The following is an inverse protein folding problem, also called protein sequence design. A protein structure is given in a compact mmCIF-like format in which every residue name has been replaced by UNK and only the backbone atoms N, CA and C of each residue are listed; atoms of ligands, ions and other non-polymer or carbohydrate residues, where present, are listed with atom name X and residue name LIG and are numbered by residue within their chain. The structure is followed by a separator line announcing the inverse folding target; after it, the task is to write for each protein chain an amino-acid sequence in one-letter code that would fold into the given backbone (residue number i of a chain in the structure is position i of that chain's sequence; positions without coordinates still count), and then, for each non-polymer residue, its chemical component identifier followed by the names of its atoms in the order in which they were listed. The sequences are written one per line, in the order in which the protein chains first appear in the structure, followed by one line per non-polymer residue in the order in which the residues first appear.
data_IF_961148094108
#
_entry.id   IF_961148094108
#
_cell.length_a   1.000
_cell.length_b   1.000
_cell.length_c   1.000
_cell.angle_alpha   90.00
_cell.angle_beta   90.00
_cell.angle_gamma   90.00
#
_symmetry.space_group_name_H-M   'P 1'
#
loop_
_entity.id
_entity.type
_entity.pdbx_description
1 polymer ?
#
# COMPACT_ATOMS: atom_id res chain seq x y z
N UNK A 1 -12.92 -2.76 4.48
CA UNK A 1 -12.44 -4.04 4.58
C UNK A 1 -11.02 -3.88 5.61
N UNK A 2 -10.92 -4.71 6.41
CA UNK A 2 -9.71 -4.28 6.98
C UNK A 2 -9.02 -5.96 7.65
N UNK A 3 -7.47 -6.12 7.30
CA UNK A 3 -7.07 -7.28 7.16
C UNK A 3 -6.03 -6.44 8.33
N UNK A 4 -5.96 -7.79 9.47
CA UNK A 4 -5.00 -7.91 10.97
C UNK A 4 -4.47 -8.98 10.84
N UNK A 5 -3.76 -8.93 11.85
CA UNK A 5 -2.43 -9.64 11.98
C UNK A 5 -3.41 -11.09 12.70
N UNK A 6 -4.71 -10.87 13.06
CA UNK A 6 -5.34 -12.55 13.87
C UNK A 6 -7.04 -12.37 12.87
N UNK A 7 -6.56 -12.20 11.77
CA UNK A 7 -8.10 -12.49 10.90
C UNK A 7 -8.55 -11.02 9.93
N UNK A 8 -9.01 -11.64 9.13
CA UNK A 8 -10.26 -10.07 8.39
C UNK A 8 -11.36 -9.53 8.96
N UNK A 9 -11.54 -8.27 8.98
CA UNK A 9 -12.79 -7.68 9.38
C UNK A 9 -13.55 -6.95 8.09
N UNK A 10 -15.04 -7.00 7.89
CA UNK A 10 -15.76 -5.85 6.77
C UNK A 10 -16.43 -5.38 7.67
N UNK A 11 -16.74 -3.70 7.83
CA UNK A 11 -17.10 -2.86 8.46
C UNK A 11 -18.03 -2.33 7.46
N UNK A 12 -19.30 -1.99 7.85
CA UNK A 12 -20.22 -1.47 6.91
C UNK A 12 -21.34 -0.66 7.16
N UNK A 13 -21.54 0.27 6.32
CA UNK A 13 -22.14 1.50 6.98
C UNK A 13 -22.90 2.06 5.79
N UNK A 14 -24.32 2.81 6.08
CA UNK A 14 -24.61 3.53 4.86
C UNK A 14 -23.96 4.96 4.35
N UNK A 15 -24.50 5.68 3.45
CA UNK A 15 -23.79 6.53 2.97
C UNK A 15 -23.73 7.34 4.03
N UNK A 16 -24.35 7.62 5.33
CA UNK A 16 -24.17 8.81 6.39
C UNK A 16 -22.61 8.40 7.01
N UNK A 17 -22.88 7.69 6.85
CA UNK A 17 -21.12 6.92 7.33
C UNK A 17 -21.20 6.96 8.96
N UNK A 18 -22.23 7.46 9.54
CA UNK A 18 -22.59 7.55 11.07
C UNK A 18 -22.63 6.21 12.38
N UNK A 19 -23.21 5.15 11.47
CA UNK A 19 -23.25 3.77 11.98
C UNK A 19 -22.13 3.04 11.29
N UNK A 20 -21.50 2.07 11.75
CA UNK A 20 -20.92 1.18 11.28
C UNK A 20 -21.44 -0.52 12.12
N UNK A 21 -21.41 -1.24 11.31
CA UNK A 21 -21.76 -2.58 11.41
C UNK A 21 -20.03 -3.80 10.98
N UNK A 22 -19.85 -4.21 12.57
CA UNK A 22 -18.69 -5.06 11.86
C UNK A 22 -18.99 -6.38 12.24
N UNK A 23 -18.72 -6.87 11.04
CA UNK A 23 -18.48 -8.85 10.59
C UNK A 23 -17.44 -9.05 10.63
N UNK A 24 -17.23 -10.19 11.26
CA UNK A 24 -15.86 -10.92 11.56
C UNK A 24 -15.16 -11.43 13.65
N UNK A 25 -14.12 -12.05 13.30
CA UNK A 25 -13.10 -12.23 12.55
C UNK A 25 -13.32 -13.54 11.66
N UNK A 26 -13.22 -12.63 10.12
CA UNK A 26 -12.98 -14.43 9.37
C UNK A 26 -11.46 -14.86 9.56
N UNK A 27 -11.23 -15.92 9.21
CA UNK A 27 -9.54 -16.54 9.11
C UNK A 27 -9.54 -16.39 10.87
N UNK A 28 -9.52 -16.50 11.74
CA UNK A 28 -9.15 -15.98 12.67
C UNK A 28 -8.18 -16.82 13.41
N UNK A 29 -7.34 -15.70 13.63
CA UNK A 29 -6.11 -16.60 14.04
C UNK A 29 -4.94 -16.50 13.26
N UNK A 30 -5.55 -16.26 11.85
CA UNK A 30 -4.03 -15.65 10.65
C UNK A 30 -3.65 -14.36 10.26
N UNK A 31 -2.92 -14.24 9.82
CA UNK A 31 -2.38 -12.73 9.16
C UNK A 31 -3.16 -12.57 7.89
N UNK A 32 -4.37 -11.29 7.83
CA UNK A 32 -4.54 -11.36 6.74
C UNK A 32 -3.44 -9.82 6.35
N UNK A 33 -2.46 -10.13 4.68
CA UNK A 33 -1.77 -8.56 5.07
C UNK A 33 -2.77 -7.76 3.97
N UNK A 34 -3.54 -8.18 3.26
CA UNK A 34 -4.45 -7.40 2.27
C UNK A 34 -5.42 -7.94 1.79
N UNK A 35 -7.16 -7.26 2.22
CA UNK A 35 -8.20 -7.71 1.27
C UNK A 35 -8.03 -6.47 0.32
N UNK A 36 -8.86 -7.04 -0.96
CA UNK A 36 -9.44 -6.17 -1.83
C UNK A 36 -10.94 -6.56 -2.39
N UNK A 37 -11.95 -5.77 -2.96
CA UNK A 37 -13.08 -5.63 -3.36
C UNK A 37 -12.56 -5.43 -4.66
N UNK A 38 -13.36 -6.13 -5.94
CA UNK A 38 -13.44 -5.88 -7.40
C UNK A 38 -14.08 -4.79 -7.39
N UNK A 39 -13.91 -3.92 -8.54
CA UNK A 39 -14.37 -2.38 -8.89
C UNK A 39 -14.85 -3.06 -9.76
N UNK A 40 -15.21 -3.75 -10.39
CA UNK A 40 -16.32 -4.17 -11.67
C UNK A 40 -17.44 -5.37 -10.83
N UNK A 41 -17.11 -6.19 -9.98
CA UNK A 41 -18.19 -7.01 -9.22
C UNK A 41 -18.03 -6.71 -7.98
N UNK A 42 -18.98 -5.77 -7.19
CA UNK A 42 -19.30 -5.48 -5.90
C UNK A 42 -19.32 -6.85 -5.06
N UNK A 43 -19.55 -7.58 -5.25
CA UNK A 43 -19.63 -9.08 -4.66
C UNK A 43 -18.26 -9.86 -4.55
N UNK A 44 -17.11 -9.63 -5.32
CA UNK A 44 -16.32 -10.46 -5.25
C UNK A 44 -15.04 -9.51 -4.51
N UNK A 45 -14.47 -10.34 -3.52
CA UNK A 45 -13.64 -9.81 -2.54
C UNK A 45 -12.06 -10.65 -2.50
N UNK A 46 -11.42 -10.34 -2.32
CA UNK A 46 -9.87 -11.56 -2.00
C UNK A 46 -9.52 -11.11 -1.01
N UNK A 47 -8.74 -11.91 -0.07
CA UNK A 47 -8.18 -11.65 1.29
C UNK A 47 -6.70 -12.82 0.79
N UNK A 48 -5.62 -12.15 1.15
CA UNK A 48 -4.16 -12.73 1.27
C UNK A 48 -4.01 -13.22 2.68
N UNK A 49 -4.17 -14.73 2.88
CA UNK A 49 -4.52 -15.01 3.88
C UNK A 49 -2.79 -15.89 4.29
N UNK A 50 -2.21 -15.60 5.45
CA UNK A 50 -0.80 -16.07 5.55
C UNK A 50 -0.62 -16.48 7.33
N UNK A 51 0.74 -17.61 7.15
CA UNK A 51 1.15 -17.85 8.70
C UNK A 51 1.83 -18.72 8.59
N UNK A 52 3.24 -18.08 9.13
CA UNK A 52 4.29 -18.55 9.16
C UNK A 52 4.63 -20.71 9.29
N UNK A 53 3.47 -20.85 9.50
CA UNK A 53 3.31 -22.32 9.83
C UNK A 53 2.19 -23.40 8.80
N UNK A 54 1.85 -22.30 8.18
CA UNK A 54 0.88 -23.38 7.04
C UNK A 54 0.58 -22.61 6.19
N UNK A 55 1.71 -21.27 6.05
CA UNK A 55 2.48 -21.23 4.60
C UNK A 55 0.61 -19.80 3.88
N UNK A 56 0.54 -19.46 3.18
CA UNK A 56 0.33 -18.98 1.94
C UNK A 56 -1.53 -19.15 1.80
N UNK A 57 -2.48 -18.55 2.19
CA UNK A 57 -3.62 -19.40 0.83
C UNK A 57 -4.34 -17.38 0.41
N UNK A 58 -4.69 -18.37 -0.88
CA UNK A 58 -5.61 -16.89 -1.41
C UNK A 58 -7.28 -16.95 -1.02
N UNK A 59 -8.12 -16.22 -0.08
CA UNK A 59 -9.27 -16.57 -0.34
C UNK A 59 -9.94 -15.50 -1.09
N UNK A 60 -11.57 -16.25 -1.55
CA UNK A 60 -12.20 -15.17 -2.43
C UNK A 60 -13.53 -15.31 -1.71
N UNK A 61 -14.48 -14.00 -1.95
CA UNK A 61 -15.80 -13.87 -1.60
C UNK A 61 -16.54 -14.07 -3.21
N UNK A 62 -18.12 -14.19 -3.50
CA UNK A 62 -18.93 -14.10 -4.69
C UNK A 62 -20.09 -13.52 -3.79
N UNK A 63 -19.90 -13.34 -2.74
CA UNK A 63 -21.18 -12.40 -2.06
C UNK A 63 -20.78 -11.70 -1.35
N UNK A 64 -19.98 -10.82 -1.47
CA UNK A 64 -19.96 -9.52 -0.61
C UNK A 64 -19.02 -9.96 0.81
N UNK A 65 -18.47 -11.01 1.36
CA UNK A 65 -17.50 -11.37 2.31
C UNK A 65 -18.59 -12.03 3.22
N UNK A 66 -19.80 -12.50 3.03
CA UNK A 66 -20.55 -13.41 3.67
C UNK A 66 -20.38 -14.93 3.63
N UNK A 67 -19.61 -15.27 2.51
CA UNK A 67 -19.08 -17.03 2.65
C UNK A 67 -17.30 -16.43 2.13
N UNK A 68 -16.55 -17.84 2.14
CA UNK A 68 -15.46 -17.28 2.12
C UNK A 68 -14.57 -19.06 1.34
N UNK A 69 -14.03 -18.88 -0.12
CA UNK A 69 -13.77 -20.18 -0.49
C UNK A 69 -12.11 -19.89 -0.86
N UNK A 70 -11.02 -21.33 -0.50
CA UNK A 70 -9.70 -21.06 -0.84
C UNK A 70 -9.46 -21.49 -2.49
N UNK A 71 -9.37 -20.41 -2.91
CA UNK A 71 -8.71 -20.59 -4.59
C UNK A 71 -7.45 -21.50 -4.57
N UNK A 72 -6.77 -20.67 -5.74
CA UNK A 72 -5.29 -21.17 -6.12
C UNK A 72 -4.24 -20.40 -5.34
N UNK A 73 -3.53 -21.01 -5.08
CA UNK A 73 -2.43 -21.21 -4.44
C UNK A 73 -0.78 -20.86 -4.70
N UNK A 74 -0.53 -21.67 -6.08
CA UNK A 74 0.25 -22.01 -6.65
C UNK A 74 1.32 -20.63 -7.35
N UNK A 75 2.37 -20.34 -6.62
CA UNK A 75 3.17 -18.84 -6.70
C UNK A 75 4.46 -19.72 -7.55
N UNK A 76 4.40 -19.89 -8.96
CA UNK A 76 6.24 -20.31 -9.05
C UNK A 76 6.44 -19.50 -10.35
N UNK A 77 7.76 -19.08 -9.70
CA UNK A 77 8.55 -18.17 -10.96
C UNK A 77 9.01 -18.63 -12.20
N UNK A 78 8.56 -17.96 -13.38
CA UNK A 78 9.07 -18.30 -14.54
C UNK A 78 10.72 -18.40 -14.95
N UNK A 79 10.86 -19.63 -15.45
CA UNK A 79 11.96 -19.86 -15.73
C UNK A 79 13.05 -20.24 -14.45
N UNK A 80 14.44 -19.63 -14.88
CA UNK A 80 15.33 -19.82 -13.42
C UNK A 80 14.73 -18.46 -12.51
N UNK A 81 14.56 -18.75 -11.28
CA UNK A 81 14.57 -17.61 -10.89
C UNK A 81 15.39 -16.29 -10.16
N UNK A 82 16.82 -16.83 -10.62
CA UNK A 82 18.23 -15.73 -10.25
C UNK A 82 18.01 -15.20 -8.75
N UNK A 83 18.68 -14.39 -8.81
CA UNK A 83 19.29 -13.66 -7.54
C UNK A 83 18.95 -12.03 -7.17
N UNK A 84 18.61 -12.19 -6.25
CA UNK A 84 18.65 -10.62 -5.57
C UNK A 84 19.57 -10.63 -4.24
N UNK A 85 20.23 -9.34 -3.61
CA UNK A 85 20.90 -9.29 -2.48
C UNK A 85 20.17 -9.94 -1.37
N UNK A 86 20.80 -10.37 -0.26
CA UNK A 86 20.69 -10.56 1.18
C UNK A 86 20.81 -9.14 1.48
N UNK A 87 20.38 -8.80 2.87
CA UNK A 87 21.26 -7.92 3.99
C UNK A 87 22.21 -7.45 4.11
N UNK A 88 23.29 -8.34 4.34
CA UNK A 88 24.40 -8.33 3.78
C UNK A 88 25.48 -8.36 2.39
N UNK A 89 24.42 -7.64 1.52
CA UNK A 89 24.99 -7.67 0.01
C UNK A 89 25.11 -9.17 -0.43
N UNK A 90 25.15 -10.36 -0.04
CA UNK A 90 24.97 -11.62 -0.77
C UNK A 90 24.08 -12.13 -1.60
N UNK A 91 24.33 -12.55 -2.91
CA UNK A 91 23.40 -13.09 -3.22
C UNK A 91 22.41 -14.01 -2.69
N UNK A 92 21.19 -13.90 -2.98
CA UNK A 92 20.06 -14.66 -2.16
C UNK A 92 19.22 -15.01 -3.63
N UNK A 93 19.13 -16.36 -2.94
CA UNK A 93 17.95 -16.84 -4.44
C UNK A 93 16.12 -16.22 -4.01
N UNK A 94 15.74 -16.16 -5.44
CA UNK A 94 14.12 -15.49 -5.10
C UNK A 94 13.18 -16.75 -4.77
N UNK A 95 12.86 -16.85 -3.63
CA UNK A 95 11.87 -17.75 -3.01
C UNK A 95 10.49 -17.09 -2.34
N UNK A 96 9.32 -17.66 -3.21
CA UNK A 96 8.10 -17.43 -2.82
C UNK A 96 7.85 -17.16 -1.16
N UNK A 97 7.34 -16.66 -0.55
CA UNK A 97 7.03 -16.39 1.17
C UNK A 97 5.95 -15.88 1.12
N UNK A 98 5.18 -15.04 0.46
CA UNK A 98 3.47 -14.61 0.72
C UNK A 98 3.45 -13.60 -0.24
N UNK A 99 1.90 -13.45 -0.36
CA UNK A 99 1.17 -12.36 -1.18
C UNK A 99 1.12 -11.44 -0.16
N UNK A 100 1.53 -10.09 -1.12
CA UNK A 100 1.44 -8.97 0.12
C UNK A 100 0.61 -7.99 -0.34
N UNK A 101 0.24 -7.78 -1.75
CA UNK A 101 -1.07 -6.95 -2.20
C UNK A 101 -1.55 -7.94 -3.48
N UNK A 102 -2.92 -7.62 -3.31
CA UNK A 102 -3.74 -7.78 -4.64
C UNK A 102 -4.61 -6.97 -5.04
N UNK A 103 -4.35 -7.11 -6.21
CA UNK A 103 -5.40 -5.65 -6.77
C UNK A 103 -6.46 -6.29 -8.26
N UNK A 104 -7.41 -6.75 -7.89
CA UNK A 104 -8.43 -6.69 -8.79
C UNK A 104 -8.40 -5.96 -9.94
N UNK A 105 -8.69 -6.37 -11.51
CA UNK A 105 -8.64 -5.25 -12.53
C UNK A 105 -9.55 -4.58 -12.58
N UNK A 106 -9.69 -3.16 -13.37
CA UNK A 106 -10.31 -2.10 -13.45
C UNK A 106 -11.74 -2.68 -14.64
N UNK A 107 -11.37 -3.73 -15.42
CA UNK A 107 -12.12 -4.03 -16.35
C UNK A 107 -12.49 -5.14 -16.47
N UNK A 108 -12.22 -6.39 -15.77
CA UNK A 108 -12.46 -7.94 -16.10
C UNK A 108 -12.54 -8.33 -14.84
N UNK A 109 -13.72 -9.04 -14.08
CA UNK A 109 -13.63 -9.37 -12.84
C UNK A 109 -13.66 -10.63 -12.72
N UNK A 110 -12.84 -11.34 -13.45
CA UNK A 110 -12.06 -12.28 -13.52
C UNK A 110 -10.84 -12.20 -13.25
N UNK A 111 -10.01 -11.06 -13.54
CA UNK A 111 -8.44 -10.66 -13.37
C UNK A 111 -8.47 -10.25 -12.19
N UNK A 112 -7.06 -10.51 -11.71
CA UNK A 112 -6.49 -9.96 -10.13
C UNK A 112 -5.01 -10.12 -10.19
N UNK A 113 -4.15 -9.12 -9.83
CA UNK A 113 -3.12 -8.84 -9.81
C UNK A 113 -2.53 -9.58 -8.20
N UNK A 114 -1.35 -10.28 -8.07
CA UNK A 114 -0.79 -9.70 -6.92
C UNK A 114 0.91 -10.00 -6.90
N UNK A 115 0.96 -9.05 -5.98
CA UNK A 115 2.31 -8.66 -5.55
C UNK A 115 3.10 -9.77 -4.25
N UNK A 116 4.20 -10.12 -4.31
CA UNK A 116 4.36 -11.43 -3.55
C UNK A 116 5.84 -10.57 -3.02
N UNK A 117 6.03 -11.45 -2.00
CA UNK A 117 7.28 -11.68 -1.28
C UNK A 117 7.94 -12.95 -1.10
N UNK A 118 9.17 -13.18 -1.52
CA UNK A 118 10.07 -12.43 -2.47
C UNK A 118 9.81 -11.46 -4.17
N UNK A 119 9.98 -10.08 -4.07
CA UNK A 119 8.92 -9.42 -5.05
C UNK A 119 8.98 -9.86 -6.51
N UNK A 120 8.15 -10.07 -6.63
CA UNK A 120 7.28 -10.52 -8.72
C UNK A 120 5.75 -10.05 -8.51
N UNK A 121 5.76 -9.77 -9.39
CA UNK A 121 4.21 -9.74 -10.02
C UNK A 121 3.40 -10.96 -10.73
N UNK A 122 2.63 -11.12 -10.19
CA UNK A 122 1.47 -12.25 -10.79
C UNK A 122 -0.10 -11.70 -11.46
N UNK A 123 -0.19 -12.00 -12.18
CA UNK A 123 -1.80 -12.36 -12.90
C UNK A 123 -2.65 -13.73 -12.62
N UNK A 124 -3.64 -13.52 -11.98
CA UNK A 124 -4.87 -14.33 -12.22
C UNK A 124 -5.38 -14.06 -13.58
N UNK A 125 -6.23 -14.73 -14.58
CA UNK A 125 -7.43 -14.46 -15.47
C UNK A 125 -8.85 -15.24 -15.15
N UNK A 126 -8.50 -15.83 -13.85
CA UNK A 126 -9.57 -16.95 -13.64
C UNK A 126 -10.06 -16.85 -11.83
N UNK A 127 -10.11 -15.44 -11.90
CA UNK A 127 -10.68 -15.11 -10.43
C UNK A 127 -9.81 -15.61 -9.21
N UNK A 128 -8.59 -15.92 -9.45
CA UNK A 128 -7.78 -15.90 -8.86
C UNK A 128 -7.12 -17.62 -8.75
N UNK A 129 -7.55 -18.34 -9.28
CA UNK A 129 -7.76 -20.12 -9.65
C UNK A 129 -6.64 -20.66 -10.24
N UNK A 130 -5.61 -19.99 -10.98
CA UNK A 130 -4.44 -19.85 -11.37
C UNK A 130 -3.79 -18.66 -11.36
N UNK A 131 -2.45 -18.57 -11.06
CA UNK A 131 -1.54 -17.34 -11.12
C UNK A 131 -0.44 -17.93 -12.14
N UNK A 132 0.37 -16.62 -13.38
CA UNK A 132 1.05 -16.49 -14.00
C UNK A 132 2.25 -15.43 -13.74
N UNK A 133 3.11 -15.42 -13.45
CA UNK A 133 4.25 -14.29 -13.11
C UNK A 133 4.14 -13.41 -14.77
N UNK A 134 3.76 -12.26 -14.18
CA UNK A 134 4.69 -11.15 -15.20
C UNK A 134 6.28 -11.01 -15.11
N UNK A 135 6.68 -12.13 -15.92
CA UNK A 135 8.24 -12.63 -15.44
C UNK A 135 9.43 -11.16 -16.17
N UNK A 136 8.64 -10.19 -16.76
CA UNK A 136 9.33 -8.80 -17.50
C UNK A 136 10.17 -8.60 -16.27
N UNK A 137 9.10 -8.26 -15.06
CA UNK A 137 9.74 -7.60 -13.88
C UNK A 137 11.18 -7.84 -13.60
N UNK A 138 10.97 -9.62 -13.11
CA UNK A 138 12.38 -9.87 -12.70
C UNK A 138 13.51 -9.69 -14.28
N UNK A 139 13.21 -10.04 -15.21
CA UNK A 139 13.66 -10.11 -16.34
C UNK A 139 14.53 -8.78 -16.59
N UNK A 140 13.73 -7.79 -16.36
CA UNK A 140 14.42 -6.56 -16.59
C UNK A 140 16.44 -6.29 -15.98
N UNK A 141 16.38 -7.12 -15.29
CA UNK A 141 18.14 -7.70 -14.80
C UNK A 141 18.54 -6.57 -13.95
N UNK A 142 18.20 -5.99 -13.23
CA UNK A 142 18.16 -5.19 -11.99
C UNK A 142 18.08 -6.30 -10.76
N UNK A 143 17.60 -6.84 -10.79
CA UNK A 143 17.58 -7.79 -9.71
C UNK A 143 18.55 -7.91 -8.66
N UNK A 144 20.17 -8.41 -8.98
CA UNK A 144 21.66 -8.44 -8.21
C UNK A 144 21.61 -7.14 -7.26
N UNK A 145 20.73 -5.84 -7.71
CA UNK A 145 20.98 -5.15 -6.98
C UNK A 145 19.57 -4.53 -6.15
N UNK A 146 18.64 -5.71 -5.95
CA UNK A 146 17.80 -4.93 -5.42
C UNK A 146 17.70 -5.57 -3.99
N UNK A 147 17.74 -5.25 -2.83
CA UNK A 147 17.86 -5.79 -1.31
C UNK A 147 16.22 -5.81 -0.39
N UNK A 148 16.17 -6.55 0.64
CA UNK A 148 14.90 -6.38 1.12
C UNK A 148 15.12 -5.11 2.25
N UNK A 149 14.12 -4.75 2.58
CA UNK A 149 13.67 -3.59 3.46
C UNK A 149 13.61 -4.24 4.66
N UNK A 150 13.53 -3.63 5.96
CA UNK A 150 13.39 -4.57 7.27
C UNK A 150 11.93 -5.89 7.26
N UNK A 151 11.13 -5.21 6.33
CA UNK A 151 9.79 -5.78 6.40
C UNK A 151 10.10 -6.97 5.36
N UNK A 152 10.95 -6.92 4.79
CA UNK A 152 11.32 -8.17 3.44
C UNK A 152 11.21 -7.54 2.45
N UNK A 153 11.56 -8.70 1.01
CA UNK A 153 11.10 -8.03 -0.22
C UNK A 153 9.94 -7.75 -0.96
N UNK A 154 9.11 -6.91 -0.60
CA UNK A 154 7.92 -6.84 -1.31
C UNK A 154 7.36 -6.02 -2.13
N UNK A 155 7.05 -6.93 -2.62
CA UNK A 155 5.85 -5.59 -3.73
C UNK A 155 4.48 -5.50 -3.22
N UNK A 156 4.41 -4.39 -2.55
CA UNK A 156 3.06 -3.73 -1.69
C UNK A 156 2.60 -3.19 -2.33
N UNK A 157 2.72 -2.41 -3.80
CA UNK A 157 2.23 -1.41 -4.05
C UNK A 157 1.69 -1.74 -5.60
N UNK A 158 0.36 -1.58 -6.34
CA UNK A 158 0.42 -1.74 -8.26
C UNK A 158 -0.87 -0.35 -8.25
N UNK A 159 -0.85 -0.22 -9.00
CA UNK A 159 -1.42 0.77 -9.58
C UNK A 159 -1.95 0.69 -10.53
N UNK A 160 -3.44 0.47 -11.36
CA UNK A 160 -3.96 -0.15 -12.78
C UNK A 160 -4.17 1.50 -13.24
N UNK A 161 -3.64 1.96 -13.82
CA UNK A 161 -3.77 3.51 -15.03
C UNK A 161 -5.41 2.85 -16.07
N UNK A 162 -6.41 3.71 -15.37
CA UNK A 162 -7.67 3.67 -15.61
C UNK A 162 -8.00 4.10 -16.84
N UNK A 163 -7.30 5.05 -17.81
CA UNK A 163 -7.02 5.44 -18.92
C UNK A 163 -6.05 4.10 -20.17
N UNK A 164 -5.12 3.42 -19.58
CA UNK A 164 -4.19 2.59 -20.45
C UNK A 164 -4.50 1.33 -19.54
N UNK A 165 -4.69 0.52 -19.81
CA UNK A 165 -4.84 -0.88 -19.21
C UNK A 165 -3.71 -1.61 -18.98
N UNK A 166 -2.52 -1.23 -20.22
CA UNK A 166 -1.03 -1.84 -20.73
C UNK A 166 -0.19 -1.00 -19.75
N UNK A 167 -0.97 0.07 -18.82
CA UNK A 167 0.27 0.85 -18.12
C UNK A 167 -0.24 0.13 -16.60
N UNK A 168 1.40 -0.39 -16.01
CA UNK A 168 0.78 -0.77 -14.54
C UNK A 168 2.23 0.15 -13.59
N UNK A 169 1.78 0.70 -12.95
CA UNK A 169 2.71 0.92 -11.82
C UNK A 169 3.44 0.55 -10.43
N UNK A 170 4.28 0.06 -10.10
CA UNK A 170 4.56 -0.83 -9.08
C UNK A 170 5.48 -0.18 -8.13
N UNK A 171 5.44 -0.58 -6.83
CA UNK A 171 6.56 -0.20 -6.11
C UNK A 171 7.34 -1.44 -5.21
N UNK A 172 8.17 -1.50 -4.66
CA UNK A 172 8.96 -2.72 -4.22
C UNK A 172 9.58 -1.99 -3.39
N UNK A 173 10.07 -2.86 -1.72
CA UNK A 173 10.88 -2.33 -0.85
C UNK A 173 11.87 -3.63 -0.24
N UNK A 174 12.98 -3.38 -0.70
CA UNK A 174 13.81 -1.63 -1.22
C UNK A 174 14.14 -2.24 -2.62
N UNK A 175 13.24 -2.05 -3.12
CA UNK A 175 13.92 -1.72 -4.94
C UNK A 175 13.66 -0.33 -5.73
N UNK A 176 12.38 0.06 -4.97
CA UNK A 176 12.09 1.05 -5.89
C UNK A 176 10.87 0.94 -6.39
N UNK A 177 10.70 2.02 -7.56
CA UNK A 177 9.22 2.00 -8.40
C UNK A 177 9.51 1.99 -10.00
N UNK A 178 8.52 0.92 -10.25
CA UNK A 178 8.47 0.48 -11.55
C UNK A 178 7.26 0.66 -12.32
N UNK A 179 7.79 1.01 -13.73
CA UNK A 179 6.74 1.27 -14.89
C UNK A 179 6.46 0.62 -15.43
N UNK A 180 5.56 -0.42 -16.04
CA UNK A 180 5.66 -1.00 -17.74
C UNK A 180 4.53 -0.13 -18.76
N UNK A 181 4.64 -0.30 -19.82
CA UNK A 181 3.87 0.34 -20.77
C UNK A 181 3.11 -0.89 -21.43
N UNK A 182 3.00 -1.80 -21.08
CA UNK A 182 3.07 -3.19 -22.46
C UNK A 182 2.75 -4.52 -21.84
N UNK A 183 1.53 -4.23 -20.54
CA UNK A 183 1.16 -5.28 -19.63
C UNK A 183 1.73 -5.84 -18.81
N UNK A 184 2.99 -5.46 -18.75
CA UNK A 184 3.98 -6.57 -17.66
C UNK A 184 5.14 -6.93 -18.18
N UNK A 185 5.39 -7.14 -20.02
CA UNK A 185 6.25 -7.69 -20.65
C UNK A 185 7.45 -7.18 -20.44
N UNK A 186 7.59 -6.18 -20.30
CA UNK A 186 8.52 -5.18 -20.71
C UNK A 186 8.46 -4.30 -19.25
N UNK A 187 9.56 -4.19 -18.13
CA UNK A 187 9.21 -2.69 -17.17
C UNK A 187 10.55 -1.80 -17.33
N UNK A 188 10.43 -0.23 -16.57
CA UNK A 188 11.39 0.28 -16.37
C UNK A 188 11.74 1.11 -15.06
N UNK A 189 12.51 1.01 -14.58
CA UNK A 189 12.81 1.72 -13.42
C UNK A 189 12.16 3.25 -13.25
N UNK A 190 11.29 3.80 -12.02
CA UNK A 190 11.20 4.81 -12.58
C UNK A 190 11.20 5.85 -10.89
N UNK A 191 12.67 5.48 -11.22
CA UNK A 191 12.75 6.44 -9.20
C UNK A 191 14.15 7.71 -9.76
N UNK A 192 14.12 8.54 -10.69
CA UNK A 192 14.72 9.62 -11.39
C UNK A 192 14.43 10.72 -10.42
N UNK A 193 15.64 10.97 -9.72
CA UNK A 193 15.04 12.37 -8.65
C UNK A 193 14.76 11.73 -6.92
N UNK A 194 14.91 10.54 -6.98
CA UNK A 194 14.78 9.72 -5.59
C UNK A 194 16.12 10.16 -5.20
N UNK A 195 16.09 10.24 -4.00
CA UNK A 195 17.73 10.00 -3.06
C UNK A 195 17.71 9.44 -1.42
N UNK A 196 18.16 8.45 -1.89
CA UNK A 196 18.91 7.02 -0.28
C UNK A 196 19.78 7.32 -0.06
N UNK A 197 19.82 7.55 1.41
CA UNK A 197 21.36 7.68 1.86
C UNK A 197 21.76 6.45 2.58
N UNK A 198 20.78 4.99 2.36
CA UNK A 198 20.73 3.79 2.59
C UNK A 198 21.22 3.14 2.22
N UNK A 199 22.15 3.34 0.28
CA UNK A 199 22.49 3.00 -0.59
C UNK A 199 23.83 3.11 -0.85
N UNK A 200 24.69 2.58 -1.54
CA UNK A 200 26.04 3.01 -1.77
C UNK A 200 25.80 4.64 -3.03
N UNK A 201 25.50 4.09 -3.88
CA UNK A 201 25.10 5.24 -4.54
C UNK A 201 23.68 5.54 -4.60
N UNK A 202 23.43 7.00 -3.82
CA UNK A 202 21.45 7.09 -3.81
C UNK A 202 20.94 7.60 -4.18
N UNK A 203 21.43 8.14 -5.86
CA UNK A 203 20.70 8.10 -7.10
C UNK A 203 20.89 7.19 -7.93
N UNK A 204 20.93 6.01 -7.78
CA UNK A 204 21.11 4.31 -8.32
C UNK A 204 19.66 4.78 -9.13
N UNK A 205 19.83 3.90 -9.79
CA UNK A 205 18.52 3.69 -10.61
C UNK A 205 17.35 3.04 -9.67
N UNK A 206 18.18 2.09 -9.18
CA UNK A 206 17.08 0.68 -7.80
C UNK A 206 17.66 0.82 -7.22
N UNK A 207 16.83 0.22 -5.81
CA UNK A 207 17.34 -0.06 -4.50
C UNK A 207 16.72 0.88 -3.59
N UNK A 208 16.06 1.73 -3.71
CA UNK A 208 15.17 3.44 -3.06
C UNK A 208 13.89 2.05 -2.33
N UNK A 209 13.73 2.43 -0.85
CA UNK A 209 12.69 1.67 0.02
C UNK A 209 11.76 3.00 -0.35
N UNK A 210 11.13 2.25 -1.12
CA UNK A 210 9.81 3.05 -1.40
C UNK A 210 8.54 2.24 -0.39
N UNK A 211 7.71 3.23 0.06
CA UNK A 211 6.79 2.70 1.35
C UNK A 211 5.45 2.70 0.51
N UNK A 212 4.85 3.84 -0.03
CA UNK A 212 3.83 3.15 -0.94
C UNK A 212 3.97 4.69 -2.05
N UNK A 213 2.96 4.65 -3.13
CA UNK A 213 2.59 5.25 -4.20
C UNK A 213 1.17 5.37 -4.33
N UNK A 214 0.85 6.56 -4.96
CA UNK A 214 -0.59 6.97 -4.85
C UNK A 214 -0.88 7.71 -5.88
N UNK A 215 -2.32 7.46 -6.71
CA UNK A 215 -2.40 7.89 -8.14
C UNK A 215 -4.58 8.48 -7.68
N UNK A 216 -4.28 9.70 -8.71
CA UNK A 216 -6.12 10.11 -8.54
C UNK A 216 -6.17 9.78 -10.32
N UNK A 217 -7.10 9.20 -10.00
CA UNK A 217 -8.09 8.50 -11.23
C UNK A 217 -7.83 9.45 -12.79
N UNK A 218 -8.51 10.54 -12.26
CA UNK A 218 -8.38 11.49 -13.67
C UNK A 218 -6.99 11.91 -13.99
N UNK A 219 -5.78 12.33 -12.96
CA UNK A 219 -4.95 12.45 -13.78
C UNK A 219 -3.58 11.29 -13.40
N UNK A 220 -3.66 9.90 -14.10
CA UNK A 220 -3.03 8.89 -13.91
C UNK A 220 -1.07 9.29 -14.10
N UNK A 221 -0.81 10.27 -14.76
CA UNK A 221 0.11 11.01 -14.49
C UNK A 221 1.19 11.49 -13.54
N UNK A 222 -0.33 11.91 -12.65
CA UNK A 222 0.38 12.59 -11.52
C UNK A 222 0.13 11.61 -10.45
N UNK A 223 1.69 11.18 -9.69
CA UNK A 223 1.97 10.27 -8.98
C UNK A 223 2.53 10.87 -7.71
N UNK A 224 1.83 10.40 -6.08
CA UNK A 224 2.79 10.67 -4.69
C UNK A 224 3.10 9.21 -4.23
N UNK A 225 4.19 9.39 -3.85
CA UNK A 225 5.16 8.74 -3.49
C UNK A 225 5.52 8.85 -1.39
N UNK A 226 4.99 8.56 -0.81
CA UNK A 226 5.81 7.90 0.61
C UNK A 226 7.32 7.17 0.13
N UNK A 227 7.95 7.43 0.47
CA UNK A 227 9.12 7.18 0.15
C UNK A 227 9.39 6.81 1.73
N UNK A 228 10.77 6.24 1.95
CA UNK A 228 11.14 5.77 3.29
C UNK A 228 11.39 7.09 4.66
N UNK A 229 12.20 8.04 3.73
CA UNK A 229 11.81 9.77 4.02
C UNK A 229 11.36 10.43 3.19
N UNK A 230 10.62 11.28 3.24
CA UNK A 230 10.64 12.24 2.43
C UNK A 230 9.29 11.81 1.52
N UNK A 231 8.07 12.73 1.23
CA UNK A 231 6.89 12.50 0.32
C UNK A 231 7.29 13.45 -0.94
N UNK A 232 7.60 12.36 -1.81
CA UNK A 232 7.54 12.71 -3.48
C UNK A 232 6.49 12.82 -4.56
N UNK A 233 6.66 13.84 -5.19
CA UNK A 233 5.55 13.93 -6.32
C UNK A 233 6.22 13.84 -7.82
N UNK A 234 5.33 13.12 -8.98
CA UNK A 234 5.75 13.46 -10.24
C UNK A 234 4.46 13.78 -10.81
N UNK A 235 5.19 14.84 -11.64
CA UNK A 235 3.90 14.96 -12.65
C UNK A 235 4.19 14.43 -14.56
N UNK A 236 4.69 13.47 -14.65
CA UNK A 236 5.28 12.49 -16.10
C UNK A 236 5.04 11.34 -15.89
N UNK A 237 4.35 10.42 -14.77
CA UNK A 237 4.48 9.44 -15.08
C UNK A 237 5.80 8.29 -14.49
N UNK A 238 5.71 8.83 -13.02
CA UNK A 238 6.98 8.34 -12.73
C UNK A 238 8.43 8.89 -13.02
N UNK A 239 8.78 9.35 -14.36
CA UNK A 239 9.74 9.92 -15.32
C UNK A 239 10.80 10.23 -14.69
N UNK A 240 10.34 11.67 -13.30
CA UNK A 240 11.20 12.04 -12.54
C UNK A 240 10.00 12.70 -11.33
N UNK A 241 10.76 12.51 -10.22
CA UNK A 241 10.35 12.81 -8.87
C UNK A 241 10.97 14.15 -8.31
N UNK A 242 9.88 14.76 -7.61
CA UNK A 242 10.50 16.01 -6.69
C UNK A 242 9.95 15.93 -5.25
N UNK A 243 11.13 16.14 -4.33
CA UNK A 243 10.47 16.22 -3.20
C UNK A 243 9.34 17.71 -2.70
N UNK A 244 8.23 17.18 -2.17
CA UNK A 244 7.36 17.88 -1.66
C UNK A 244 7.02 17.84 -0.37
N UNK A 245 7.78 17.94 0.70
CA UNK A 245 7.98 17.56 2.06
C UNK A 245 7.10 18.74 2.86
N UNK A 246 7.22 20.36 2.12
CA UNK A 246 6.76 21.51 2.85
C UNK A 246 7.36 21.66 4.39
N UNK A 247 5.97 21.71 4.89
CA UNK A 247 6.17 22.14 6.42
C UNK A 247 5.96 20.72 7.31
N UNK A 248 6.02 19.21 6.58
CA UNK A 248 6.08 18.18 7.78
C UNK A 248 6.90 18.16 8.40
N UNK A 249 6.55 17.74 9.80
CA UNK A 249 7.78 17.43 10.91
C UNK A 249 8.63 17.01 10.52
N UNK A 250 9.83 17.29 11.06
CA UNK A 250 11.16 17.52 11.04
C UNK A 250 11.83 16.32 11.55
N UNK A 251 12.39 15.53 12.36
CA UNK A 251 13.18 15.02 13.07
C UNK A 251 13.94 15.61 13.59
N UNK A 252 13.61 16.06 15.30
CA UNK A 252 14.76 16.89 15.43
C UNK A 252 15.92 16.36 16.53
N UNK A 253 17.72 16.36 15.58
CA UNK A 253 18.52 15.68 15.89
C UNK A 253 19.40 15.22 14.59
N UNK A 254 18.60 15.41 13.64
CA UNK A 254 19.27 14.38 12.43
C UNK A 254 19.77 15.60 11.81
N UNK A 255 21.41 15.53 10.96
CA UNK A 255 22.30 16.85 10.71
C UNK A 255 21.51 16.93 9.32
N UNK A 256 20.90 17.13 8.70
CA UNK A 256 20.40 16.64 7.23
C UNK A 256 18.76 17.25 7.09
N UNK A 257 18.37 17.58 8.50
CA UNK A 257 16.56 17.79 8.43
C UNK A 257 15.86 16.90 7.66
N UNK A 258 15.76 15.47 7.49
CA UNK A 258 15.25 14.74 7.01
C UNK A 258 13.56 15.20 7.57
N UNK A 259 11.93 14.70 6.59
CA UNK A 259 11.19 15.28 7.47
C UNK A 259 10.01 13.84 6.70
N UNK A 260 8.59 13.42 6.87
CA UNK A 260 7.73 13.07 6.99
C UNK A 260 8.20 11.58 6.70
N UNK A 261 8.88 10.87 8.12
CA UNK A 261 8.85 9.44 8.01
C UNK A 261 7.56 8.81 8.08
N UNK A 262 6.90 8.18 7.03
CA UNK A 262 6.25 7.32 7.10
C UNK A 262 6.00 6.20 6.50
N UNK A 263 3.79 5.46 6.25
CA UNK A 263 4.18 4.57 5.56
C UNK A 263 3.10 4.79 4.33
N UNK A 264 2.31 5.34 4.94
CA UNK A 264 1.12 5.23 4.00
C UNK A 264 1.00 6.78 3.10
N UNK A 265 0.39 7.25 2.08
CA UNK A 265 0.05 8.08 1.45
C UNK A 265 -1.31 7.72 0.76
N UNK A 266 -2.08 8.50 0.77
CA UNK A 266 -3.20 8.46 -0.14
C UNK A 266 -3.96 9.74 -1.26
N UNK A 267 -4.60 9.48 -1.81
CA UNK A 267 -5.31 10.70 -2.88
C UNK A 267 -6.53 11.34 -2.42
N UNK A 268 -7.47 12.44 -2.06
CA UNK A 268 -8.69 12.60 -2.05
C UNK A 268 -9.36 12.23 -3.25
N UNK A 269 -10.08 11.24 -3.69
CA UNK A 269 -11.22 10.88 -4.84
C UNK A 269 -11.61 12.27 -5.50
N UNK A 270 -11.75 13.00 -5.18
CA UNK A 270 -12.34 14.14 -5.63
C UNK A 270 -11.82 15.80 -6.14
N UNK A 271 -10.25 15.59 -5.36
CA UNK A 271 -9.64 16.38 -5.29
C UNK A 271 -8.09 16.23 -5.55
N UNK A 272 -7.14 16.26 -6.49
CA UNK A 272 -6.43 15.50 -7.01
C UNK A 272 -5.24 15.80 -6.37
N UNK A 273 -5.18 16.90 -6.01
CA UNK A 273 -4.46 17.50 -4.94
C UNK A 273 -3.87 17.58 -4.16
N UNK A 274 -5.31 17.24 -3.04
CA UNK A 274 -5.16 16.84 -2.05
C UNK A 274 -5.16 15.58 -2.08
N UNK A 275 -3.79 15.36 -0.66
CA UNK A 275 -3.31 14.18 -0.18
C UNK A 275 -3.09 14.06 1.26
N UNK A 276 -3.06 12.62 1.34
CA UNK A 276 -2.96 12.94 3.04
C UNK A 276 -1.91 11.49 3.40
N UNK A 277 -1.15 12.04 4.66
CA UNK A 277 0.26 10.85 5.00
C UNK A 277 -0.36 10.97 6.57
N UNK A 278 0.40 9.59 7.16
CA UNK A 278 0.43 9.69 8.81
C UNK A 278 2.43 9.48 9.45
N UNK A 279 2.78 10.76 8.76
CA UNK A 279 3.71 10.74 9.65
C UNK A 279 3.79 10.19 11.01
N UNK A 280 5.49 9.95 11.15
CA UNK A 280 6.02 8.84 12.78
C UNK A 280 7.11 9.37 12.59
N UNK A 281 7.66 9.07 14.06
CA UNK A 281 8.68 9.85 14.53
C UNK A 281 10.01 9.38 13.23
N UNK A 282 10.69 8.56 13.06
CA UNK A 282 11.63 8.15 12.68
C UNK A 282 11.02 6.65 12.12
N UNK A 283 12.97 6.40 11.30
CA UNK A 283 13.30 4.89 11.21
C UNK A 283 13.18 3.78 12.38
N UNK A 284 14.25 3.85 13.13
CA UNK A 284 13.97 3.60 14.64
C UNK A 284 12.85 3.67 15.49
N UNK A 285 12.00 4.52 15.80
CA UNK A 285 11.07 4.68 16.25
C UNK A 285 9.25 5.09 15.91
N UNK A 286 8.62 3.80 15.71
CA UNK A 286 7.42 3.80 15.02
C UNK A 286 6.41 3.76 15.77
N UNK A 287 6.35 5.33 16.16
CA UNK A 287 4.75 6.11 16.59
C UNK A 287 4.90 7.45 16.45
N UNK A 288 3.82 8.35 16.37
CA UNK A 288 3.82 9.74 16.33
C UNK A 288 4.65 10.56 16.65
N UNK A 289 5.24 11.39 16.52
CA UNK A 289 5.64 12.71 16.98
C UNK A 289 5.02 13.16 18.66
N UNK A 290 5.61 13.24 19.90
CA UNK A 290 5.13 13.28 21.47
C UNK A 290 4.13 12.58 21.62
N UNK A 291 3.69 11.34 20.99
CA UNK A 291 2.63 10.54 21.44
C UNK A 291 1.49 11.02 20.60
N UNK A 292 1.81 11.56 19.54
CA UNK A 292 -0.03 12.86 19.28
C UNK A 292 -0.22 12.08 17.70
N UNK A 293 -1.14 11.38 17.90
CA UNK A 293 -1.62 10.85 16.73
C UNK A 293 -2.49 12.21 15.73
N UNK A 294 -1.51 12.21 14.15
CA UNK A 294 -2.02 13.40 13.39
C UNK A 294 -1.90 12.61 11.81
N UNK A 295 -2.95 12.94 11.18
CA UNK A 295 -2.94 13.01 9.43
C UNK A 295 -2.63 14.16 9.32
N UNK A 296 -2.06 14.54 7.99
CA UNK A 296 -1.34 15.59 7.30
C UNK A 296 -2.08 15.37 6.44
N UNK A 297 -2.91 16.71 6.08
CA UNK A 297 -3.06 16.70 4.45
C UNK A 297 -2.29 17.84 3.73
N UNK A 298 -2.49 17.74 2.96
CA UNK A 298 -2.16 18.60 1.75
C UNK A 298 -2.93 19.22 1.14
N UNK A 299 -3.35 20.47 0.39
CA UNK A 299 -4.51 20.47 -0.95
C UNK A 299 -3.73 21.63 -1.89
N UNK A 300 -2.54 21.67 -1.91
CA UNK A 300 -1.82 21.96 -2.84
C UNK A 300 -0.41 21.21 -3.12
N UNK A 301 -0.80 19.74 -3.43
CA UNK A 301 0.40 18.43 -3.88
C UNK A 301 1.35 18.48 -3.06
N UNK A 302 1.40 18.78 -1.69
CA UNK A 302 2.31 18.82 -0.95
C UNK A 302 2.98 20.06 -0.62
N UNK A 303 3.20 21.26 -0.99
CA UNK A 303 3.71 21.91 -1.10
C UNK A 303 3.45 22.60 0.47
N UNK A 304 2.22 22.57 0.71
CA UNK A 304 2.10 22.47 2.25
C UNK A 304 1.29 22.13 3.42
N UNK A 305 1.48 21.54 3.94
CA UNK A 305 0.83 20.68 5.16
C UNK A 305 -0.05 21.29 6.18
N UNK A 306 -1.49 20.76 6.41
CA UNK A 306 -2.14 20.92 7.96
C UNK A 306 -1.84 19.85 8.31
N UNK A 307 -1.88 19.90 9.88
CA UNK A 307 -2.53 18.61 10.98
C UNK A 307 -3.90 18.57 11.15
N UNK A 308 -4.36 17.32 10.92
CA UNK A 308 -5.76 16.89 11.20
C UNK A 308 -5.21 16.17 12.35
N UNK A 309 -6.30 16.87 13.87
CA UNK A 309 -6.18 16.25 14.58
C UNK A 309 -7.67 16.00 15.55
N UNK A 310 -8.92 16.80 15.58
CA UNK A 310 -9.88 16.49 15.96
C UNK A 310 -10.21 15.38 15.78
N UNK A 311 -10.78 14.77 17.01
CA UNK A 311 -10.82 13.21 16.94
C UNK A 311 -10.02 12.03 17.21
N UNK A 312 -8.74 12.44 17.41
CA UNK A 312 -7.56 11.43 17.50
C UNK A 312 -6.55 11.83 18.47
N UNK A 313 -5.80 10.93 19.18
CA UNK A 313 -5.53 10.83 20.31
C UNK A 313 -4.18 11.79 20.27
N UNK A 314 -3.98 12.43 21.52
CA UNK A 314 -3.42 13.68 21.42
C UNK A 314 -2.15 13.52 22.94
N UNK A 315 -2.13 12.64 23.08
CA UNK A 315 -1.49 12.01 23.91
C UNK A 315 -1.17 10.84 24.15
N UNK A 316 -0.06 10.56 24.75
CA UNK A 316 0.27 8.80 24.95
C UNK A 316 -0.03 7.45 24.05
N UNK A 317 -0.17 8.42 22.75
CA UNK A 317 -0.58 7.34 21.37
C UNK A 317 0.74 6.57 20.72
N UNK A 318 0.93 5.65 20.80
CA UNK A 318 2.48 5.00 20.07
C UNK A 318 1.66 3.58 18.94
N UNK A 319 1.25 3.96 18.63
CA UNK A 319 0.91 3.90 17.32
C UNK A 319 1.41 4.02 16.03
N UNK A 320 1.44 3.00 15.08
CA UNK A 320 1.73 3.07 13.39
C UNK A 320 0.61 2.93 12.68
N UNK A 321 0.88 3.36 11.33
CA UNK A 321 -0.32 3.29 10.02
C UNK A 321 0.27 2.88 9.56
N UNK A 322 0.64 1.34 8.64
CA UNK A 322 1.08 1.08 8.03
C UNK A 322 0.47 1.27 6.15
N UNK A 323 1.84 0.61 5.22
CA UNK A 323 1.88 0.82 3.57
C UNK A 323 0.04 1.15 3.17
N UNK A 324 -0.52 -0.32 3.51
CA UNK A 324 -1.81 -0.58 2.88
C UNK A 324 -2.89 0.02 3.82
N UNK A 325 -2.61 0.45 5.08
CA UNK A 325 -3.70 0.42 6.75
C UNK A 325 -4.82 2.30 6.19
N UNK A 326 -4.30 2.77 5.18
CA UNK A 326 -5.51 3.87 4.75
C UNK A 326 -6.16 3.72 3.61
N UNK A 327 -7.04 4.30 3.26
CA UNK A 327 -8.07 4.11 2.21
C UNK A 327 -8.84 5.40 2.01
N UNK A 328 -9.67 5.63 0.70
CA UNK A 328 -10.63 6.18 0.40
C UNK A 328 -11.54 5.76 -0.36
N UNK A 329 -12.86 6.86 0.36
CA UNK A 329 -14.40 6.64 -0.69
C UNK A 329 -14.24 7.93 -1.95
N UNK A 330 -15.51 7.45 -2.50
CA UNK A 330 -15.59 8.03 -3.36
C UNK A 330 -16.81 8.85 -3.02
N UNK A 331 -17.48 8.79 -2.05
CA UNK A 331 -18.29 9.64 -1.61
C UNK A 331 -18.43 10.98 -1.38
N UNK A 332 -19.75 11.89 -1.29
CA UNK A 332 -19.26 13.82 -1.01
C UNK A 332 -19.59 13.63 0.15
N UNK A 333 -18.95 14.40 1.49
CA UNK A 333 -17.63 14.46 1.05
C UNK A 333 -16.69 13.16 0.81
N UNK A 334 -15.28 13.19 0.45
CA UNK A 334 -14.47 11.88 0.67
C UNK A 334 -14.31 11.62 1.92
N UNK A 335 -14.55 10.02 2.12
CA UNK A 335 -14.86 9.87 3.80
C UNK A 335 -12.81 9.22 3.23
N UNK A 336 -12.73 9.11 4.55
CA UNK A 336 -10.79 8.46 4.72
C UNK A 336 -10.99 7.83 6.48
N UNK A 337 -10.21 6.88 5.47
CA UNK A 337 -10.31 5.74 6.52
C UNK A 337 -8.61 5.03 7.10
N UNK A 338 -8.34 4.71 8.06
CA UNK A 338 -7.16 4.22 8.41
C UNK A 338 -7.31 3.51 9.46
N UNK A 339 -6.75 2.52 9.61
CA UNK A 339 -6.05 1.02 10.43
C UNK A 339 -4.75 1.64 11.50
N UNK A 340 -4.71 1.34 12.55
CA UNK A 340 -3.54 1.27 13.75
C UNK A 340 -2.70 0.15 14.12
N UNK A 341 -1.41 -0.16 14.16
CA UNK A 341 -0.96 -1.21 14.74
C UNK A 341 -1.61 -1.71 16.39
N UNK A 342 -2.23 -0.34 16.95
CA UNK A 342 -2.38 -0.65 18.19
C UNK A 342 -4.46 -1.11 18.21
N UNK A 343 -4.93 -1.81 16.97
CA UNK A 343 -5.87 -2.15 16.85
C UNK A 343 -7.28 -1.37 16.37
N UNK A 344 -7.06 0.02 16.40
CA UNK A 344 -8.25 0.79 16.20
C UNK A 344 -8.54 1.17 14.22
N UNK A 345 -9.22 1.68 14.17
CA UNK A 345 -9.88 1.63 12.52
C UNK A 345 -10.39 3.64 12.87
N UNK A 346 -9.90 4.50 12.68
CA UNK A 346 -10.05 5.97 12.20
C UNK A 346 -11.57 6.00 10.92
N UNK A 347 -12.04 6.80 11.36
CA UNK A 347 -13.07 7.65 9.80
C UNK A 347 -13.46 8.64 10.00
N UNK A 348 -13.04 9.16 8.83
CA UNK A 348 -13.42 10.90 8.47
C UNK A 348 -14.81 10.71 7.57
N UNK A 349 -15.67 11.17 7.47
CA UNK A 349 -16.66 11.36 6.71
C UNK A 349 -16.47 12.82 6.02
N UNK A 350 -15.67 14.26 6.59
CA UNK A 350 -15.53 15.33 6.22
C UNK A 350 -14.13 15.97 5.34
N UNK A 351 -13.58 14.72 4.47
CA UNK A 351 -12.29 15.02 4.28
C UNK A 351 -11.06 14.92 4.78
N UNK A 352 -11.01 14.57 6.09
CA UNK A 352 -10.14 14.81 7.21
C UNK A 352 -10.36 15.47 8.93
N UNK A 353 -11.61 16.35 8.62
CA UNK A 353 -11.89 17.63 9.40
C UNK A 353 -11.98 16.89 10.97
N UNK A 354 -12.75 16.14 10.81
CA UNK A 354 -12.58 15.53 12.18
C UNK A 354 -12.66 13.83 12.03
N UNK A 355 -12.65 12.94 13.27
CA UNK A 355 -12.37 11.31 13.13
C UNK A 355 -12.91 10.81 13.97
N UNK A 356 -13.11 10.22 13.76
CA UNK A 356 -14.23 8.62 14.89
C UNK A 356 -13.60 7.28 14.54
N UNK A 357 -13.55 6.86 15.86
CA UNK A 357 -12.87 5.67 15.92
C UNK A 357 -14.22 4.89 15.91
N UNK A 358 -14.33 3.83 14.16
CA UNK A 358 -15.48 3.22 14.14
C UNK A 358 -15.27 1.84 14.63
N UNK A 359 -13.89 1.64 14.74
CA UNK A 359 -13.56 0.22 15.54
C UNK A 359 -12.60 0.22 16.50
N UNK A 360 -12.54 -0.89 17.52
CA UNK A 360 -11.86 -0.41 18.76
C UNK A 360 -10.92 -1.96 18.92
N UNK A 361 -10.08 -2.12 19.67
CA UNK A 361 -9.71 -3.94 19.96
C UNK A 361 -9.71 -4.47 19.08
N UNK A 362 -8.79 -4.12 17.84
CA UNK A 362 -9.11 -5.16 16.74
C UNK A 362 -7.61 -5.70 16.90
N UNK A 363 -7.21 -7.04 16.63
CA UNK A 363 -5.53 -7.38 16.18
C UNK A 363 -4.83 -6.33 15.59
N UNK A 364 -3.54 -5.94 15.79
CA UNK A 364 -3.02 -5.14 14.88
C UNK A 364 -3.34 -4.89 13.34
N UNK A 365 -3.87 -3.88 12.61
CA UNK A 365 -4.26 -3.73 11.34
C UNK A 365 -3.15 -3.75 10.85
N UNK A 366 -3.32 -4.33 9.38
CA UNK A 366 -1.98 -4.35 8.33
C UNK A 366 -2.66 -3.76 7.10
N UNK A 367 -3.98 -3.64 6.64
CA UNK A 367 -3.94 -3.17 5.55
C UNK A 367 -6.21 -2.78 6.17
N UNK A 368 -6.08 -1.26 5.39
CA UNK A 368 -7.87 -0.98 5.28
C UNK A 368 -8.02 -0.42 3.57
N UNK A 369 -9.28 -1.16 3.40
CA UNK A 369 -9.39 -1.14 1.92
C UNK A 369 -11.23 -0.70 1.80
N UNK A 370 -11.52 0.82 0.93
CA UNK A 370 -12.76 0.49 0.67
C UNK A 370 -13.55 0.35 -0.69
N UNK A 371 -14.59 -0.06 -0.31
CA UNK A 371 -15.26 -0.74 -1.64
C UNK A 371 -16.63 0.20 -1.33
N UNK A 372 -17.35 1.33 -2.33
CA UNK A 372 -18.71 1.99 -2.15
C UNK A 372 -19.29 1.43 -3.31
N UNK A 373 -20.50 0.58 -2.56
CA UNK A 373 -21.25 -0.44 -3.32
C UNK A 373 -22.58 0.88 -3.64
N UNK A 374 -23.14 0.76 -5.09
CA UNK A 374 -24.47 1.31 -5.16
C UNK A 374 -25.65 0.58 -5.42
#
# INVERSE_FOLDING_TARGET
MVGTRKGAFTLTSDGKRAKWEINGPHFGGWEIYHMKGSPVDPNRLYASQSSGWFGQVIQRSNDGGKTWEAVGNKFEYDGVPGTHQWYDGTPHPWAFKRVWHLEPSLNDPDAVYAGIEDAALFLSKDAGQTWQELAGLRGHGSGPHWQPGAGGMCLHTILLDPKNPERIFIAISAAGAFRTEDGGKTWQPINRGLHSQYIPDPTAEVGHCVHHVAMHRSRPDVLFMQKHWDVMRSDNGGDSWQEVNGNLPTETGLPDGRRGFGFVIDVNTHEPDTIYVVPIKSDSEHYPHEGKLRVFRSRTGGNEWEPLTKGLPQSDCYVNVLRDAMAVDSLDSCGIYFGTTGGQVYASSDSGDSWTAIARDLPAVLSVEVQTLQ
#
